data_IF_432857495954
#
_entry.id   IF_432857495954
#
_cell.length_a   1.000
_cell.length_b   1.000
_cell.length_c   1.000
_cell.angle_alpha   90.00
_cell.angle_beta   90.00
_cell.angle_gamma   90.00
#
_symmetry.space_group_name_H-M   'P 1'
#
loop_
_entity.id
_entity.type
_entity.pdbx_description
1 polymer ?
#
# COMPACT_ATOMS: atom_id res chain seq x y z
N UNK A 1 -25.54 -16.67 -15.04
CA UNK A 1 -26.34 -15.35 -14.83
C UNK A 1 -26.11 -15.08 -13.39
N UNK A 2 -25.53 -16.54 -12.44
CA UNK A 2 -25.68 -15.57 -11.25
C UNK A 2 -24.16 -15.67 -11.28
N UNK A 3 -22.94 -16.25 -11.71
CA UNK A 3 -21.40 -15.93 -11.71
C UNK A 3 -20.86 -14.83 -11.84
N UNK A 4 -21.67 -13.39 -12.86
CA UNK A 4 -21.19 -12.71 -13.13
C UNK A 4 -21.98 -11.73 -12.30
N UNK A 5 -22.66 -11.86 -11.32
CA UNK A 5 -23.04 -10.96 -10.04
C UNK A 5 -21.74 -11.24 -8.88
N UNK A 6 -21.82 -12.63 -8.82
CA UNK A 6 -20.67 -12.62 -7.30
C UNK A 6 -19.47 -11.97 -7.56
N UNK A 7 -18.80 -12.47 -9.29
CA UNK A 7 -17.43 -11.69 -9.45
C UNK A 7 -17.50 -10.28 -9.44
N UNK A 8 -18.73 -9.88 -9.76
CA UNK A 8 -18.78 -8.11 -9.77
C UNK A 8 -18.93 -7.31 -8.46
N UNK A 9 -19.71 -8.43 -7.41
CA UNK A 9 -19.51 -8.14 -6.06
C UNK A 9 -17.73 -7.91 -5.42
N UNK A 10 -17.28 -9.23 -5.66
CA UNK A 10 -15.97 -9.25 -5.25
C UNK A 10 -14.85 -8.26 -5.94
N UNK A 11 -15.18 -8.39 -6.70
CA UNK A 11 -14.29 -7.00 -7.62
C UNK A 11 -14.34 -5.82 -7.18
N UNK A 12 -15.48 -5.02 -6.94
CA UNK A 12 -15.40 -4.02 -6.18
C UNK A 12 -15.70 -3.81 -4.89
N UNK A 13 -15.37 -4.90 -4.11
CA UNK A 13 -14.93 -4.94 -2.74
C UNK A 13 -13.52 -5.18 -2.72
N UNK A 14 -12.97 -5.22 -3.39
CA UNK A 14 -11.84 -5.61 -3.81
C UNK A 14 -10.83 -4.09 -3.82
N UNK A 15 -11.92 -3.70 -4.56
CA UNK A 15 -11.51 -2.12 -5.42
C UNK A 15 -11.60 -0.81 -3.97
N UNK A 16 -12.68 -0.99 -3.45
CA UNK A 16 -13.44 -0.13 -2.53
C UNK A 16 -11.65 -0.77 -1.11
N UNK A 17 -11.75 -1.67 -0.72
CA UNK A 17 -10.35 -2.82 0.30
C UNK A 17 -8.91 -1.63 -0.09
N UNK A 18 -8.93 -1.83 -1.26
CA UNK A 18 -8.10 -1.23 -1.90
C UNK A 18 -7.25 0.04 -1.79
N UNK A 19 -8.66 0.85 -2.26
CA UNK A 19 -8.30 2.49 -1.83
C UNK A 19 -7.69 2.60 -0.63
N UNK A 20 -9.10 2.19 0.04
CA UNK A 20 -9.36 2.75 1.73
C UNK A 20 -7.62 2.41 2.39
N UNK A 21 -7.13 0.89 2.13
CA UNK A 21 -5.98 0.72 2.32
C UNK A 21 -4.84 1.44 1.88
N UNK A 22 -5.15 1.74 0.77
CA UNK A 22 -3.92 2.87 0.03
C UNK A 22 -3.85 4.35 0.38
N UNK A 23 -4.96 4.42 0.55
CA UNK A 23 -5.09 5.92 1.37
C UNK A 23 -4.54 5.87 2.50
N UNK A 24 -5.00 5.31 3.69
CA UNK A 24 -4.33 4.82 4.92
C UNK A 24 -3.07 4.75 5.04
N UNK A 25 -2.51 3.89 4.30
CA UNK A 25 -0.84 3.87 4.27
C UNK A 25 -0.29 4.96 3.48
N UNK A 26 -0.67 5.15 2.79
CA UNK A 26 0.17 6.93 2.12
C UNK A 26 -0.37 8.05 3.26
N UNK A 27 -1.54 8.04 3.59
CA UNK A 27 -1.54 8.86 4.71
C UNK A 27 -0.73 8.83 6.16
N UNK A 28 -0.55 7.80 6.46
CA UNK A 28 0.31 7.70 7.34
C UNK A 28 1.85 7.44 7.40
N UNK A 29 2.41 7.09 6.00
CA UNK A 29 3.56 7.32 5.36
C UNK A 29 3.82 8.86 5.03
N UNK A 30 3.35 9.73 5.11
CA UNK A 30 3.19 11.23 5.27
C UNK A 30 3.56 11.71 6.87
N UNK A 31 2.18 11.46 7.70
CA UNK A 31 2.54 11.60 9.16
C UNK A 31 3.60 11.27 9.26
N UNK A 32 3.83 9.70 9.36
CA UNK A 32 5.66 9.13 10.12
C UNK A 32 6.97 10.31 9.16
N UNK A 33 6.96 10.62 7.80
CA UNK A 33 7.90 11.55 7.05
C UNK A 33 7.80 12.52 7.89
N UNK A 34 6.87 13.84 8.28
CA UNK A 34 6.48 14.70 8.89
C UNK A 34 7.20 14.76 10.09
N UNK A 35 6.96 13.54 11.16
CA UNK A 35 7.24 13.60 12.45
C UNK A 35 9.09 13.10 12.58
N UNK A 36 9.37 12.13 11.17
CA UNK A 36 11.13 12.24 11.07
C UNK A 36 11.96 13.60 10.91
N UNK A 37 11.14 14.44 10.57
CA UNK A 37 11.85 15.68 10.13
C UNK A 37 12.95 16.30 11.34
N UNK A 38 12.00 16.09 12.64
CA UNK A 38 12.66 16.62 13.55
C UNK A 38 13.83 16.16 14.62
N UNK A 39 14.22 14.74 14.01
CA UNK A 39 15.33 14.18 14.76
C UNK A 39 16.44 13.95 13.83
N UNK A 40 16.47 15.03 13.18
CA UNK A 40 17.78 14.79 12.02
C UNK A 40 19.25 15.35 12.89
N UNK A 41 19.75 14.22 13.59
CA UNK A 41 21.09 14.01 14.05
C UNK A 41 21.67 13.28 14.60
N UNK A 42 20.93 12.34 14.59
CA UNK A 42 22.06 10.93 14.42
C UNK A 42 20.82 9.41 14.02
N UNK A 43 21.34 8.97 13.12
CA UNK A 43 21.61 7.52 12.39
C UNK A 43 21.72 7.65 11.23
N UNK A 44 23.40 8.13 10.70
CA UNK A 44 23.85 7.50 9.42
C UNK A 44 24.39 6.08 9.90
N UNK A 45 23.43 4.90 10.30
CA UNK A 45 23.96 3.78 10.77
C UNK A 45 23.81 2.90 8.92
N UNK A 46 24.66 2.78 8.31
CA UNK A 46 24.80 2.43 7.41
C UNK A 46 24.79 0.51 6.78
N UNK A 47 23.34 0.34 6.91
CA UNK A 47 22.48 -0.53 7.18
C UNK A 47 22.54 -1.12 5.63
N UNK A 48 23.63 -1.80 4.91
CA UNK A 48 23.59 -2.24 3.94
C UNK A 48 23.83 -4.05 3.94
N UNK A 49 22.29 -4.21 4.75
CA UNK A 49 21.63 -4.99 4.57
C UNK A 49 20.06 -4.93 3.49
N UNK A 50 20.24 -5.81 3.30
CA UNK A 50 18.20 -6.22 2.18
C UNK A 50 17.88 -6.14 2.97
N UNK A 51 17.50 -6.66 4.08
CA UNK A 51 16.13 -6.31 4.92
C UNK A 51 16.00 -4.87 5.22
N UNK A 52 17.30 -4.10 5.56
CA UNK A 52 16.88 -2.57 5.79
C UNK A 52 16.19 -1.84 4.53
N UNK A 53 17.17 -2.23 3.59
CA UNK A 53 16.67 -1.56 3.11
C UNK A 53 14.64 -2.12 2.58
N UNK A 54 14.30 -3.44 2.60
CA UNK A 54 13.09 -3.72 2.56
C UNK A 54 11.93 -3.06 3.61
N UNK A 55 12.77 -2.90 4.67
CA UNK A 55 12.36 -2.13 5.90
C UNK A 55 11.58 -1.06 5.61
N UNK A 56 12.67 -0.12 4.83
CA UNK A 56 12.70 1.43 4.57
C UNK A 56 11.64 1.61 3.50
N UNK A 57 11.68 0.82 2.38
CA UNK A 57 10.91 0.90 0.86
C UNK A 57 9.38 -0.09 1.31
N UNK A 58 8.97 -0.55 2.67
CA UNK A 58 8.27 -1.18 3.13
C UNK A 58 6.91 -0.77 2.80
N UNK A 59 6.23 0.67 2.89
CA UNK A 59 5.19 1.43 2.66
C UNK A 59 5.13 1.90 1.46
N UNK A 60 5.90 1.63 0.85
CA UNK A 60 6.45 1.67 -0.97
C UNK A 60 5.36 0.65 -1.30
N UNK A 61 5.83 -0.69 -1.38
CA UNK A 61 5.78 -2.10 -1.69
C UNK A 61 4.17 -1.85 -1.14
N UNK A 62 3.87 -1.82 0.20
CA UNK A 62 2.73 -1.70 0.37
C UNK A 62 1.77 -0.75 -0.44
N UNK A 63 1.51 0.75 -1.13
CA UNK A 63 1.05 1.42 -1.61
C UNK A 63 1.20 0.48 -3.20
N UNK A 64 2.50 -0.25 -3.77
CA UNK A 64 2.23 -1.10 -4.86
C UNK A 64 1.13 -1.86 -4.65
N UNK A 65 1.28 -2.89 -3.45
CA UNK A 65 0.18 -4.02 -3.57
C UNK A 65 -1.35 -3.53 -3.31
N UNK A 66 -1.75 -2.49 -2.88
CA UNK A 66 -2.84 -1.88 -2.78
C UNK A 66 -3.50 -1.92 -4.29
N UNK A 67 -2.70 -0.50 -5.02
CA UNK A 67 -2.74 -0.38 -6.59
C UNK A 67 -3.16 -1.65 -7.00
N UNK A 68 -1.98 -2.84 -7.04
CA UNK A 68 -2.28 -4.15 -7.52
C UNK A 68 -3.36 -4.60 -7.14
N UNK A 69 -4.18 -4.74 -6.08
CA UNK A 69 -5.24 -5.19 -5.65
C UNK A 69 -6.22 -4.46 -6.22
N UNK A 70 -6.47 -3.35 -6.22
CA UNK A 70 -7.58 -2.38 -7.14
C UNK A 70 -7.25 -2.76 -8.25
N UNK A 71 -6.56 -2.49 -9.20
CA UNK A 71 -6.61 -3.49 -10.54
C UNK A 71 -7.05 -4.66 -11.06
N UNK A 72 -6.50 -5.46 -9.99
CA UNK A 72 -7.26 -6.91 -10.29
C UNK A 72 -8.99 -6.91 -9.78
N UNK A 73 -9.56 -6.08 -8.59
CA UNK A 73 -10.75 -5.36 -8.39
C UNK A 73 -11.54 -5.57 -9.80
N UNK A 74 -10.91 -4.06 -10.64
CA UNK A 74 -11.11 -3.96 -11.85
C UNK A 74 -11.26 -4.82 -12.50
N UNK A 75 -10.25 -5.35 -12.95
CA UNK A 75 -10.56 -6.60 -13.96
C UNK A 75 -11.43 -7.71 -13.49
N UNK A 76 -11.81 -7.90 -12.42
CA UNK A 76 -12.96 -9.01 -12.10
C UNK A 76 -14.40 -8.43 -12.33
N UNK A 77 -14.17 -7.47 -12.09
CA UNK A 77 -15.52 -6.39 -12.99
C UNK A 77 -15.90 -6.54 -14.00
N UNK A 78 -15.07 -6.68 -14.96
CA UNK A 78 -14.92 -6.60 -16.94
C UNK A 78 -15.39 -7.73 -16.69
#
# INVERSE_FOLDING_TARGET
MLATQENFIVGLSLLITGLILGILTSFLMWFFKRRNRRNTLKQYHHESSWWGFIKKNFPLFLVLFFVVMAITGLAMMI
#
